data_IF_735667720855
#
_entry.id   IF_735667720855
#
_cell.length_a   1.000
_cell.length_b   1.000
_cell.length_c   1.000
_cell.angle_alpha   90.00
_cell.angle_beta   90.00
_cell.angle_gamma   90.00
#
_symmetry.space_group_name_H-M   'P 1'
#
loop_
_entity.id
_entity.type
_entity.pdbx_description
1 polymer ?
#
# COMPACT_ATOMS: atom_id res chain seq x y z
N UNK A 1 -6.89 7.75 -21.19
CA UNK A 1 -5.33 7.77 -20.61
C UNK A 1 -4.94 9.32 -21.19
N UNK A 2 -4.70 10.02 -20.44
CA UNK A 2 -4.70 11.81 -20.76
C UNK A 2 -3.08 11.94 -21.32
N UNK A 3 -3.23 13.13 -21.39
CA UNK A 3 -1.74 13.73 -21.82
C UNK A 3 -0.97 13.98 -20.73
N UNK A 4 0.29 13.92 -20.55
CA UNK A 4 1.52 13.29 -19.03
C UNK A 4 1.13 15.08 -18.68
N UNK A 5 0.81 15.89 -19.52
CA UNK A 5 1.08 17.47 -18.76
C UNK A 5 -0.46 17.21 -18.18
N UNK A 6 -1.24 17.02 -18.01
CA UNK A 6 -2.98 16.65 -17.44
C UNK A 6 -2.86 16.26 -16.47
N UNK A 7 -1.70 14.96 -15.69
CA UNK A 7 -1.92 14.53 -14.30
C UNK A 7 -0.69 15.98 -13.91
N UNK A 8 0.51 16.10 -14.09
CA UNK A 8 0.87 17.07 -13.31
C UNK A 8 0.41 18.68 -13.07
N UNK A 9 -0.70 18.65 -13.70
CA UNK A 9 -1.27 20.31 -14.05
C UNK A 9 -2.95 19.62 -12.75
N UNK A 10 -2.85 18.26 -13.09
CA UNK A 10 -3.89 18.20 -11.62
C UNK A 10 -3.68 17.82 -10.45
N UNK A 11 -2.32 17.48 -10.54
CA UNK A 11 -1.26 17.45 -9.20
C UNK A 11 -1.27 18.50 -8.29
N UNK A 12 -0.59 19.49 -9.12
CA UNK A 12 -0.34 21.05 -8.81
C UNK A 12 -1.93 21.59 -8.29
N UNK A 13 -2.67 21.48 -9.39
CA UNK A 13 -4.14 21.90 -9.35
C UNK A 13 -4.40 21.74 -7.59
N UNK A 14 -5.06 20.47 -7.26
CA UNK A 14 -5.28 19.46 -5.79
C UNK A 14 -4.32 19.71 -4.42
N UNK A 15 -2.59 19.86 -5.31
CA UNK A 15 -1.67 20.43 -3.88
C UNK A 15 -2.25 21.84 -3.21
N UNK A 16 -2.41 22.96 -3.81
CA UNK A 16 -2.81 24.26 -3.57
C UNK A 16 -4.38 24.01 -2.81
N UNK A 17 -5.22 23.41 -3.85
CA UNK A 17 -6.38 23.38 -2.68
C UNK A 17 -6.73 22.80 -1.28
N UNK A 18 -5.51 21.38 -1.16
CA UNK A 18 -5.93 20.47 -0.21
C UNK A 18 -4.62 21.19 0.61
N UNK A 19 -3.75 22.31 0.70
CA UNK A 19 -3.77 22.95 1.68
C UNK A 19 -4.03 23.73 3.36
N UNK A 20 -5.29 24.03 3.32
CA UNK A 20 -5.66 24.14 4.51
C UNK A 20 -6.30 22.88 5.18
N UNK A 21 -6.36 21.32 4.39
CA UNK A 21 -6.50 20.28 5.21
C UNK A 21 -4.84 19.89 5.91
N UNK A 22 -4.30 19.69 4.83
CA UNK A 22 -2.79 19.47 5.01
C UNK A 22 -2.24 19.90 6.59
N UNK A 23 -1.87 21.74 6.31
CA UNK A 23 -1.76 22.74 7.71
C UNK A 23 -2.35 22.39 8.82
N UNK A 24 -3.57 21.88 8.77
CA UNK A 24 -4.57 21.48 9.34
C UNK A 24 -4.09 19.92 9.96
N UNK A 25 -4.03 18.79 9.53
CA UNK A 25 -3.51 17.43 10.54
C UNK A 25 -1.90 17.47 10.56
N UNK A 26 -1.28 18.39 10.19
CA UNK A 26 0.19 18.75 10.63
C UNK A 26 0.15 19.20 11.87
N UNK A 27 -0.57 20.73 11.86
CA UNK A 27 -1.01 21.32 13.73
C UNK A 27 -1.21 19.76 14.52
N UNK A 28 -2.02 18.98 14.43
CA UNK A 28 -2.72 18.07 15.05
C UNK A 28 -1.69 16.85 15.60
N UNK A 29 -0.89 17.12 15.15
CA UNK A 29 0.57 15.25 14.40
C UNK A 29 -0.58 14.36 13.54
N UNK A 30 -1.24 14.32 12.79
CA UNK A 30 -2.51 13.36 12.59
C UNK A 30 -2.13 13.43 11.23
N UNK A 31 -2.96 12.02 10.80
CA UNK A 31 -2.34 11.54 9.31
C UNK A 31 -2.96 11.89 8.60
N UNK A 32 -2.23 12.59 7.13
CA UNK A 32 -2.89 12.69 5.66
C UNK A 32 -2.51 11.88 4.53
N UNK A 33 -2.86 11.15 3.83
CA UNK A 33 -2.26 10.77 2.48
C UNK A 33 -3.13 10.95 1.16
N UNK A 34 -2.57 11.07 0.32
CA UNK A 34 -3.36 11.41 -1.27
C UNK A 34 -2.61 10.40 -2.04
N UNK A 35 -3.66 10.23 -2.91
CA UNK A 35 -3.24 9.17 -4.12
C UNK A 35 -3.66 9.62 -5.65
N UNK A 36 -3.24 10.37 -6.11
CA UNK A 36 -3.91 10.93 -6.84
C UNK A 36 -5.75 11.57 -6.86
N UNK A 37 -6.61 11.25 -6.56
CA UNK A 37 -7.78 11.58 -6.13
C UNK A 37 -8.28 11.28 -5.39
N UNK A 38 -7.79 10.04 -4.55
CA UNK A 38 -8.13 9.38 -3.68
C UNK A 38 -7.34 9.62 -2.24
N UNK A 39 -8.21 10.70 -1.34
CA UNK A 39 -7.61 11.26 -0.26
C UNK A 39 -7.72 10.32 1.37
N UNK A 40 -6.75 10.04 1.89
CA UNK A 40 -7.23 9.92 3.58
C UNK A 40 -6.87 10.74 4.45
N UNK A 41 -7.71 10.64 5.42
CA UNK A 41 -7.68 11.45 6.75
C UNK A 41 -7.62 10.46 7.96
N UNK A 42 -6.77 10.52 9.27
CA UNK A 42 -7.20 10.18 10.33
C UNK A 42 -7.08 11.14 11.40
N UNK A 43 -8.23 11.33 11.90
CA UNK A 43 -8.59 12.63 12.98
C UNK A 43 -8.87 11.92 14.62
N UNK A 44 -8.57 12.97 15.00
CA UNK A 44 -9.09 12.49 16.47
C UNK A 44 -10.47 13.36 17.41
N UNK A 45 -10.67 14.24 16.04
CA UNK A 45 -12.15 15.39 16.20
C UNK A 45 -13.40 14.55 16.31
N UNK A 46 -14.27 15.24 17.35
CA UNK A 46 -15.67 14.58 16.87
C UNK A 46 -15.89 15.11 15.83
N UNK A 47 -16.58 14.23 15.31
CA UNK A 47 -17.79 13.71 13.75
C UNK A 47 -18.52 15.25 12.64
N UNK A 48 -18.74 15.64 14.44
CA UNK A 48 -19.24 17.01 13.66
C UNK A 48 -18.76 17.99 12.83
N UNK A 49 -17.38 18.44 13.88
CA UNK A 49 -16.12 19.05 13.37
C UNK A 49 -15.52 18.86 12.43
N UNK A 50 -15.21 17.34 12.20
CA UNK A 50 -14.65 17.22 11.00
C UNK A 50 -15.28 17.16 9.73
N UNK A 51 -16.69 17.04 9.52
CA UNK A 51 -17.70 17.54 8.62
C UNK A 51 -17.67 19.01 8.52
N UNK A 52 -18.07 19.85 9.66
CA UNK A 52 -17.84 20.86 9.00
C UNK A 52 -16.76 21.58 8.16
N UNK A 53 -15.43 20.83 8.66
CA UNK A 53 -14.30 21.29 8.00
C UNK A 53 -14.37 20.71 6.50
N UNK A 54 -14.99 19.60 6.36
CA UNK A 54 -14.94 18.91 4.69
C UNK A 54 -16.15 20.08 4.35
N UNK A 55 -17.10 20.51 4.64
CA UNK A 55 -18.11 20.81 4.10
C UNK A 55 -17.47 22.14 3.83
N UNK A 56 -17.01 22.95 5.06
CA UNK A 56 -16.11 24.02 3.93
C UNK A 56 -14.96 24.15 2.99
N UNK A 57 -14.26 22.93 2.92
CA UNK A 57 -13.20 22.89 1.85
C UNK A 57 -14.04 22.69 0.57
N UNK A 58 -14.97 21.39 0.89
CA UNK A 58 -16.15 21.55 -0.10
C UNK A 58 -16.90 23.06 -1.15
N UNK A 59 -16.60 23.74 -0.37
CA UNK A 59 -17.25 25.09 -0.87
C UNK A 59 -16.14 25.97 -0.84
N UNK A 60 -15.20 25.62 -1.19
CA UNK A 60 -14.15 26.67 -1.24
C UNK A 60 -13.67 26.97 -2.86
N UNK A 61 -14.09 25.57 -3.71
CA UNK A 61 -13.92 25.62 -5.00
C UNK A 61 -14.79 25.25 -5.70
N UNK A 62 -15.60 26.31 -6.64
CA UNK A 62 -16.74 26.27 -7.55
C UNK A 62 -16.34 24.75 -8.41
N UNK A 63 -15.12 24.28 -8.62
CA UNK A 63 -14.59 23.78 -9.50
C UNK A 63 -14.39 21.99 -9.23
N UNK A 64 -14.47 22.11 -7.72
CA UNK A 64 -13.96 20.91 -7.03
C UNK A 64 -15.18 20.52 -6.02
N UNK A 65 -15.34 18.72 -6.34
CA UNK A 65 -16.72 17.87 -5.60
C UNK A 65 -16.06 17.40 -5.41
N UNK A 66 -16.07 17.16 -3.96
CA UNK A 66 -15.40 15.98 -2.95
C UNK A 66 -16.26 14.96 -2.62
N UNK A 67 -16.30 13.79 -2.78
CA UNK A 67 -17.43 12.86 -2.13
C UNK A 67 -16.63 12.04 -0.86
N UNK A 68 -16.82 12.24 0.11
CA UNK A 68 -16.52 11.89 2.13
C UNK A 68 -16.90 10.90 1.91
N UNK A 69 -16.50 9.88 3.27
CA UNK A 69 -17.13 9.25 4.39
C UNK A 69 -16.33 9.21 5.59
N UNK A 70 -16.94 9.26 6.51
CA UNK A 70 -16.23 9.42 7.88
C UNK A 70 -16.91 8.38 8.75
N UNK A 71 -16.02 7.31 9.00
CA UNK A 71 -16.17 6.01 9.70
C UNK A 71 -14.93 5.75 10.66
N UNK A 72 -15.04 4.78 11.21
CA UNK A 72 -14.04 4.27 12.44
C UNK A 72 -12.71 3.19 11.52
N UNK A 73 -13.64 2.45 10.21
CA UNK A 73 -12.88 1.73 9.33
C UNK A 73 -12.83 1.98 7.71
N UNK A 74 -12.10 2.39 7.10
CA UNK A 74 -12.17 2.58 5.94
C UNK A 74 -11.42 1.88 4.91
N UNK A 75 -11.68 1.75 3.44
CA UNK A 75 -10.33 1.40 2.93
C UNK A 75 -9.81 2.06 1.93
N UNK A 76 -8.66 3.06 1.76
CA UNK A 76 -7.82 3.02 0.89
C UNK A 76 -6.55 2.77 0.49
N UNK A 77 -6.78 2.57 -1.15
CA UNK A 77 -6.32 1.88 -2.45
C UNK A 77 -6.24 0.32 -1.50
N UNK A 78 -5.64 -0.45 -1.42
CA UNK A 78 -5.16 -1.94 -1.26
C UNK A 78 -5.09 -1.96 0.34
N UNK A 79 -5.14 -1.17 1.17
CA UNK A 79 -5.41 -0.91 2.44
C UNK A 79 -6.89 -0.84 3.02
N UNK A 80 -7.25 -1.70 4.15
CA UNK A 80 -8.17 -1.45 4.96
C UNK A 80 -7.58 -1.16 6.15
N UNK A 81 -7.79 0.37 6.72
CA UNK A 81 -7.79 1.09 8.09
C UNK A 81 -9.01 0.66 9.10
N UNK A 82 -8.69 0.61 10.22
CA UNK A 82 -9.43 0.48 11.35
C UNK A 82 -9.09 1.35 12.45
N UNK A 83 -9.26 2.32 13.05
CA UNK A 83 -9.00 2.95 14.09
C UNK A 83 -10.23 2.01 15.11
N UNK A 84 -8.62 1.65 15.98
CA UNK A 84 -8.83 0.40 17.54
C UNK A 84 -8.51 1.60 18.64
N UNK A 85 -9.25 2.70 18.98
CA UNK A 85 -9.02 2.99 20.43
C UNK A 85 -7.71 3.90 19.94
N UNK A 86 -7.74 4.81 19.26
CA UNK A 86 -6.41 5.41 18.74
C UNK A 86 -4.78 4.69 18.29
N UNK A 87 -5.45 3.37 17.83
CA UNK A 87 -4.30 2.89 17.10
C UNK A 87 -5.12 2.46 15.49
N UNK A 88 -4.14 3.15 15.05
CA UNK A 88 -4.53 2.53 13.45
C UNK A 88 -4.11 1.13 13.10
N UNK A 89 -4.90 -0.01 12.97
CA UNK A 89 -5.18 -1.08 12.67
C UNK A 89 -4.95 -1.04 11.03
N UNK A 90 -4.06 -2.26 10.72
CA UNK A 90 -4.21 -1.84 8.82
C UNK A 90 -3.82 -3.73 8.26
N UNK A 91 -4.49 -3.52 7.47
CA UNK A 91 -4.72 -5.30 6.94
C UNK A 91 -4.69 -4.96 5.18
N UNK A 92 -4.44 -5.89 4.48
CA UNK A 92 -4.69 -5.95 3.08
C UNK A 92 -6.38 -5.72 2.99
N UNK A 93 -6.80 -5.06 2.08
CA UNK A 93 -8.08 -4.45 1.23
C UNK A 93 -8.12 -5.38 0.06
N UNK A 94 -9.12 -5.96 -0.05
CA UNK A 94 -9.36 -6.46 -1.51
C UNK A 94 -10.98 -6.30 -2.16
N UNK A 95 -10.68 -5.08 -3.23
CA UNK A 95 -12.47 -5.09 -3.67
C UNK A 95 -12.73 -6.27 -3.98
N UNK A 96 -14.15 -6.09 -3.44
CA UNK A 96 -14.91 -7.38 -3.87
C UNK A 96 -15.87 -7.73 -4.89
N UNK A 97 -15.14 -6.86 -6.17
CA UNK A 97 -15.39 -6.78 -7.32
C UNK A 97 -14.43 -7.63 -8.21
N UNK A 98 -13.32 -7.05 -7.55
CA UNK A 98 -11.58 -7.68 -8.28
C UNK A 98 -11.37 -8.87 -8.36
N UNK A 99 -10.88 -9.56 -9.03
CA UNK A 99 -10.66 -11.29 -8.97
C UNK A 99 -9.70 -11.17 -8.63
N UNK A 100 -8.76 -12.03 -7.91
CA UNK A 100 -7.30 -12.01 -7.46
C UNK A 100 -6.74 -12.84 -8.53
N UNK A 101 -5.92 -11.37 -8.86
CA UNK A 101 -5.07 -12.10 -10.24
C UNK A 101 -3.34 -12.71 -9.91
N UNK A 102 -3.44 -14.07 -9.69
CA UNK A 102 -1.78 -14.45 -9.53
C UNK A 102 -1.44 -14.97 -10.71
N UNK A 103 -0.01 -14.50 -11.01
CA UNK A 103 0.18 -14.84 -12.92
C UNK A 103 0.52 -16.44 -12.85
N UNK A 104 -0.66 -17.52 -13.11
CA UNK A 104 -0.20 -18.36 -13.53
C UNK A 104 1.49 -19.15 -13.83
N UNK A 105 1.63 -20.20 -13.22
CA UNK A 105 3.57 -20.84 -13.25
C UNK A 105 3.58 -21.25 -14.61
N UNK A 106 2.65 -21.80 -15.67
CA UNK A 106 2.51 -22.09 -16.81
C UNK A 106 2.59 -21.11 -18.17
N UNK A 107 2.61 -19.67 -17.50
CA UNK A 107 2.48 -18.81 -18.37
C UNK A 107 3.75 -18.26 -19.21
N UNK A 108 4.07 -17.71 -20.76
CA UNK A 108 5.42 -17.21 -20.61
C UNK A 108 5.86 -16.14 -20.29
N UNK A 109 6.22 -16.31 -19.60
CA UNK A 109 7.30 -14.89 -18.46
C UNK A 109 8.51 -15.98 -17.85
N UNK A 110 9.52 -15.01 -17.95
CA UNK A 110 10.78 -14.95 -17.76
C UNK A 110 10.95 -15.88 -15.79
N UNK A 111 11.26 -17.03 -15.97
CA UNK A 111 11.56 -17.79 -14.45
C UNK A 111 12.02 -17.12 -13.51
N UNK A 112 12.53 -16.00 -13.27
CA UNK A 112 12.91 -15.16 -12.74
C UNK A 112 11.28 -14.48 -11.44
N UNK A 113 10.91 -13.99 -12.71
CA UNK A 113 9.52 -13.53 -12.52
C UNK A 113 8.73 -14.11 -11.77
N UNK A 114 8.59 -15.71 -12.26
CA UNK A 114 7.42 -16.24 -11.11
C UNK A 114 8.45 -16.61 -9.86
N UNK A 115 9.36 -17.06 -9.59
CA UNK A 115 10.58 -16.86 -8.77
C UNK A 115 10.39 -15.75 -7.22
N UNK A 116 10.06 -14.26 -8.14
CA UNK A 116 9.90 -13.15 -7.74
C UNK A 116 8.59 -12.96 -6.39
N UNK A 117 7.72 -13.34 -7.26
CA UNK A 117 6.24 -13.16 -7.00
C UNK A 117 5.82 -13.52 -5.41
N UNK A 118 6.09 -14.97 -4.77
CA UNK A 118 6.13 -15.24 -3.54
C UNK A 118 6.53 -14.47 -2.75
N UNK A 119 7.76 -14.10 -2.92
CA UNK A 119 8.50 -12.96 -2.00
C UNK A 119 8.10 -11.16 -1.93
N UNK A 120 7.73 -10.95 -3.30
CA UNK A 120 7.27 -9.88 -3.33
C UNK A 120 5.60 -9.73 -2.73
N UNK A 121 4.57 -10.69 -2.87
CA UNK A 121 3.62 -10.75 -2.38
C UNK A 121 3.43 -10.75 -0.36
N UNK A 122 4.58 -11.38 0.08
CA UNK A 122 4.60 -11.65 1.02
C UNK A 122 5.41 -10.23 2.18
N UNK A 123 6.19 -9.54 0.98
CA UNK A 123 6.67 -8.05 1.23
C UNK A 123 5.61 -7.03 1.62
N UNK A 124 4.84 -7.26 0.21
CA UNK A 124 3.75 -6.12 -0.03
C UNK A 124 2.69 -6.29 1.58
N UNK A 125 2.37 -8.15 2.13
CA UNK A 125 1.36 -8.11 3.44
C UNK A 125 2.18 -7.98 4.53
N UNK A 126 3.57 -7.70 4.44
CA UNK A 126 4.20 -7.37 6.09
C UNK A 126 4.11 -5.81 5.94
N UNK A 127 4.20 -5.58 5.15
CA UNK A 127 4.17 -3.66 4.53
C UNK A 127 2.97 -3.47 5.02
N UNK A 128 1.21 -4.07 4.69
CA UNK A 128 0.57 -3.30 4.80
C UNK A 128 -0.09 -3.70 6.27
N UNK A 129 0.03 -5.01 6.65
CA UNK A 129 -0.71 -6.03 7.79
C UNK A 129 0.29 -5.35 9.12
N UNK A 130 -0.50 -4.51 10.04
CA UNK A 130 0.00 -3.71 10.93
C UNK A 130 0.24 -5.08 12.37
N UNK A 131 -0.32 -6.16 12.53
CA UNK A 131 -0.36 -7.51 13.55
C UNK A 131 -0.04 -8.66 12.65
N UNK A 132 0.52 -9.51 13.55
CA UNK A 132 0.76 -10.83 13.43
C UNK A 132 -0.04 -11.88 12.82
N UNK A 133 -1.16 -11.83 13.85
CA UNK A 133 -2.38 -12.59 12.92
C UNK A 133 -3.09 -12.50 11.84
N UNK A 134 -3.13 -10.94 11.54
CA UNK A 134 -3.80 -10.62 10.04
C UNK A 134 -2.60 -10.61 8.99
N UNK A 135 -1.29 -10.77 9.32
CA UNK A 135 -0.47 -11.03 8.88
C UNK A 135 -0.29 -12.95 8.59
N UNK A 136 -0.17 -13.44 9.33
CA UNK A 136 -0.60 -14.87 9.17
C UNK A 136 -1.43 -15.74 7.93
N UNK A 137 -2.61 -14.76 8.06
CA UNK A 137 -3.88 -15.03 7.41
C UNK A 137 -3.55 -14.48 6.28
N UNK A 138 -2.99 -13.84 5.96
CA UNK A 138 -2.54 -13.13 4.42
C UNK A 138 -1.78 -13.87 3.59
N UNK A 139 -0.87 -14.46 4.83
CA UNK A 139 0.31 -15.42 4.35
C UNK A 139 0.05 -16.91 4.19
N UNK A 140 -0.93 -17.13 4.61
CA UNK A 140 -1.79 -18.78 4.10
C UNK A 140 -2.64 -18.42 2.92
N UNK A 141 -3.36 -17.05 2.18
CA UNK A 141 -3.74 -16.86 1.82
C UNK A 141 -3.12 -16.96 0.43
N UNK A 142 -2.04 -16.34 0.63
CA UNK A 142 -0.94 -16.20 -0.59
C UNK A 142 -0.37 -17.54 -1.07
N UNK A 143 -0.07 -18.77 -0.19
CA UNK A 143 0.06 -19.78 -0.59
C UNK A 143 -0.89 -20.71 -1.07
N UNK A 144 -1.67 -20.37 -0.36
CA UNK A 144 -2.95 -21.23 -1.30
C UNK A 144 -3.00 -20.78 -2.85
N UNK A 145 -2.93 -19.28 -2.89
CA UNK A 145 -3.09 -18.82 -3.88
C UNK A 145 -1.71 -19.01 -5.35
N UNK A 146 -0.90 -19.08 -4.51
CA UNK A 146 0.28 -19.68 -5.42
C UNK A 146 0.03 -20.85 -5.38
N UNK A 147 -0.43 -22.31 -4.71
CA UNK A 147 -0.48 -23.71 -5.16
C UNK A 147 -1.44 -23.75 -6.42
N UNK A 148 -2.70 -22.75 -6.46
CA UNK A 148 -3.57 -23.19 -7.07
C UNK A 148 -3.79 -22.60 -8.57
N UNK A 149 -2.42 -21.80 -8.86
CA UNK A 149 -1.85 -20.90 -9.59
C UNK A 149 -0.55 -22.13 -10.53
N UNK A 150 -0.08 -23.37 -9.68
CA UNK A 150 0.32 -23.99 -10.03
C UNK A 150 2.40 -24.02 -9.88
N UNK A 151 2.10 -22.89 -8.76
CA UNK A 151 4.06 -22.86 -8.43
C UNK A 151 4.16 -24.11 -7.89
N UNK A 152 5.43 -24.23 -7.94
CA UNK A 152 6.04 -25.59 -6.88
C UNK A 152 6.19 -25.50 -5.56
N UNK A 153 5.91 -26.15 -4.53
CA UNK A 153 5.93 -25.76 -3.27
C UNK A 153 7.13 -25.58 -2.39
N UNK A 154 8.02 -26.44 -3.15
CA UNK A 154 9.73 -26.03 -3.06
C UNK A 154 10.06 -24.48 -3.24
N UNK A 155 9.61 -24.15 -4.34
CA UNK A 155 9.80 -22.80 -4.79
C UNK A 155 9.34 -21.53 -4.38
N UNK A 156 8.27 -21.74 -3.41
CA UNK A 156 7.12 -21.06 -2.86
C UNK A 156 7.94 -21.14 -0.91
N UNK A 157 8.48 -22.07 -0.87
CA UNK A 157 8.81 -22.33 0.02
C UNK A 157 10.52 -21.73 0.84
N UNK A 158 11.48 -21.88 -0.54
CA UNK A 158 12.49 -21.30 -0.57
C UNK A 158 12.32 -19.52 -1.00
N UNK A 159 11.35 -18.90 -1.12
CA UNK A 159 10.86 -17.16 -1.66
C UNK A 159 10.76 -16.64 0.45
N UNK A 160 9.81 -17.42 0.97
CA UNK A 160 9.13 -17.64 2.17
C UNK A 160 10.43 -17.59 3.39
N UNK A 161 11.02 -18.20 2.75
CA UNK A 161 12.78 -18.87 4.05
C UNK A 161 13.06 -17.31 3.86
N UNK A 162 13.54 -17.28 2.88
CA UNK A 162 14.50 -15.91 1.73
C UNK A 162 13.85 -14.78 2.39
N UNK A 163 12.75 -14.79 2.78
CA UNK A 163 11.65 -13.54 3.32
C UNK A 163 12.26 -13.38 4.40
N UNK A 164 11.95 -13.91 5.07
CA UNK A 164 11.92 -14.04 7.30
C UNK A 164 13.77 -14.14 7.13
N UNK A 165 14.71 -15.19 6.33
CA UNK A 165 16.35 -14.54 6.56
C UNK A 165 16.58 -13.26 6.38
N UNK A 166 16.52 -12.67 4.94
CA UNK A 166 17.10 -11.15 4.78
C UNK A 166 16.01 -10.09 5.74
N UNK A 167 15.19 -11.10 6.53
CA UNK A 167 14.95 -9.64 7.55
C UNK A 167 15.21 -10.22 9.25
N UNK A 168 16.10 -11.09 9.47
CA UNK A 168 16.03 -11.77 10.74
C UNK A 168 15.09 -11.64 11.67
N UNK A 169 13.89 -12.31 10.63
CA UNK A 169 12.42 -12.80 11.74
C UNK A 169 11.77 -14.43 11.02
N UNK A 170 12.77 -15.09 11.23
CA UNK A 170 12.72 -15.95 11.25
C UNK A 170 11.68 -17.35 12.90
N UNK A 171 11.62 -15.66 13.47
CA UNK A 171 11.13 -16.54 14.79
C UNK A 171 9.57 -16.08 14.75
N UNK A 172 9.13 -15.35 13.71
CA UNK A 172 8.00 -15.12 13.07
C UNK A 172 7.40 -16.38 12.47
N UNK A 173 8.19 -16.70 11.71
CA UNK A 173 7.65 -18.26 10.82
C UNK A 173 7.52 -19.75 11.67
N UNK A 174 8.09 -19.17 12.60
CA UNK A 174 8.30 -21.08 13.69
C UNK A 174 7.11 -21.03 14.90
N UNK A 175 6.79 -19.87 15.32
CA UNK A 175 5.91 -18.95 16.84
C UNK A 175 5.12 -17.92 16.72
N UNK A 176 4.87 -17.42 15.49
CA UNK A 176 3.70 -15.99 15.56
C UNK A 176 4.79 -15.07 16.37
N UNK A 177 5.47 -14.76 16.82
CA UNK A 177 5.87 -14.22 17.69
C UNK A 177 5.88 -12.50 17.29
N UNK A 178 4.70 -12.06 17.99
CA UNK A 178 4.38 -10.90 17.53
C UNK A 178 5.48 -9.42 17.96
N UNK A 179 6.07 -9.35 18.92
CA UNK A 179 7.43 -8.79 19.15
C UNK A 179 8.53 -8.52 17.65
N UNK A 180 9.31 -9.52 17.24
CA UNK A 180 9.71 -10.25 16.09
C UNK A 180 8.86 -9.32 14.91
N UNK A 181 7.54 -9.41 14.60
CA UNK A 181 7.01 -9.05 14.00
C UNK A 181 6.91 -7.34 14.00
N UNK A 182 6.69 -6.98 15.16
CA UNK A 182 6.12 -5.30 14.84
C UNK A 182 7.78 -5.01 14.58
N UNK A 183 9.11 -5.35 15.07
CA UNK A 183 10.21 -4.97 14.84
C UNK A 183 10.71 -4.98 13.09
N UNK A 184 9.96 -6.16 12.26
CA UNK A 184 9.70 -6.31 11.18
C UNK A 184 9.11 -5.04 10.25
N UNK A 185 7.70 -5.13 11.07
CA UNK A 185 6.97 -4.40 10.20
C UNK A 185 7.45 -2.64 10.42
N UNK A 186 7.77 -2.30 11.55
CA UNK A 186 8.44 -0.88 11.50
C UNK A 186 9.58 -0.91 10.73
N UNK A 187 10.93 -1.86 10.90
CA UNK A 187 11.64 -1.71 10.08
C UNK A 187 11.85 -1.90 8.02
N UNK A 188 10.21 -2.40 7.72
CA UNK A 188 9.70 -1.98 6.29
C UNK A 188 9.24 -1.13 6.24
N UNK A 189 8.61 -0.34 6.99
CA UNK A 189 7.86 0.94 7.07
C UNK A 189 8.98 2.33 7.01
N UNK A 190 9.69 2.16 8.08
CA UNK A 190 11.20 2.90 7.72
C UNK A 190 11.99 2.82 6.56
N UNK A 191 12.26 1.69 5.85
CA UNK A 191 12.77 1.57 4.68
C UNK A 191 11.89 1.90 3.40
N UNK A 192 10.44 2.19 3.39
CA UNK A 192 9.58 3.01 2.34
C UNK A 192 9.73 4.37 2.54
N UNK A 193 9.84 4.48 4.10
CA UNK A 193 9.89 6.18 4.12
C UNK A 193 11.43 7.18 3.84
N UNK A 194 12.41 6.05 4.42
CA UNK A 194 13.76 6.52 3.83
C UNK A 194 14.21 6.57 2.74
N UNK A 195 13.08 6.19 1.43
CA UNK A 195 14.18 5.84 0.31
C UNK A 195 14.54 7.63 -0.19
N UNK A 196 15.46 8.00 0.03
CA UNK A 196 15.67 9.94 -0.79
C UNK A 196 15.08 9.70 -2.04
N UNK A 197 14.40 10.67 -2.17
CA UNK A 197 13.84 11.43 -3.11
C UNK A 197 14.61 11.99 -4.25
N UNK A 198 15.48 11.55 -5.13
CA UNK A 198 16.55 11.70 -6.06
C UNK A 198 17.71 10.71 -6.01
N UNK A 199 17.86 9.45 -6.59
CA UNK A 199 18.88 9.73 -7.76
C UNK A 199 18.17 8.59 -8.80
N UNK A 200 17.73 9.30 -9.85
CA UNK A 200 17.44 8.35 -10.94
C UNK A 200 18.94 7.38 -11.03
N UNK A 201 18.88 6.03 -10.41
CA UNK A 201 20.27 4.89 -11.12
C UNK A 201 19.03 4.24 -11.93
N UNK A 202 19.73 4.32 -13.55
CA UNK A 202 18.94 3.42 -14.91
C UNK A 202 18.80 2.39 -14.47
N UNK A 203 19.10 1.58 -13.49
CA UNK A 203 18.85 -0.04 -13.50
C UNK A 203 17.40 -0.58 -12.69
N UNK A 204 16.64 0.11 -12.30
CA UNK A 204 15.44 -0.27 -12.04
C UNK A 204 14.53 -1.11 -13.37
N UNK A 205 14.26 -2.02 -13.66
CA UNK A 205 13.89 -2.90 -14.94
C UNK A 205 12.26 -2.88 -14.81
N UNK A 206 11.48 -2.31 -14.08
CA UNK A 206 10.43 -1.92 -13.86
C UNK A 206 9.57 -0.60 -14.93
N UNK A 207 10.37 -0.11 -16.13
CA UNK A 207 10.10 -0.03 -17.24
C UNK A 207 10.48 -0.17 -18.16
N UNK A 208 9.77 -1.46 -19.14
CA UNK A 208 10.19 -1.51 -20.42
C UNK A 208 9.11 -0.63 -21.16
N UNK A 209 9.46 0.24 -21.72
CA UNK A 209 8.59 0.74 -23.10
C UNK A 209 9.46 2.06 -23.89
N UNK A 210 10.86 1.12 -24.61
CA UNK A 210 11.02 1.82 -25.44
C UNK A 210 10.61 1.79 -26.49
N UNK A 211 10.27 2.43 -27.45
CA UNK A 211 9.92 2.12 -28.58
C UNK A 211 10.85 2.93 -29.92
N UNK A 212 11.45 1.77 -30.28
CA UNK A 212 12.39 2.00 -31.55
C UNK A 212 11.98 2.44 -32.82
N UNK A 213 12.47 3.84 -32.70
CA UNK A 213 12.38 4.80 -34.07
C UNK A 213 13.38 4.23 -34.92
N UNK A 214 13.07 4.02 -36.36
CA UNK A 214 14.36 3.29 -37.16
C UNK A 214 14.94 4.51 -37.61
N UNK A 215 16.16 4.23 -38.23
CA UNK A 215 16.91 4.68 -39.78
C UNK A 215 16.76 4.27 -40.54
#
# INVERSE_FOLDING_TARGET
MGLAFTQTLANVYMFEWEQPLVEYQQLLDERYGRCIDDDFMATNLPRDQIIAKLDKVHNSDPNIRITYTVKSAVDFLDVAIENNDRQLKTVVFQKPSAEPYVLPYTSDHPHHVHLNIPYADLLRVARLCSNVEDFEIERINIEMSLLLNGYPPKSIRKQFHRFFDLNNTLPVLKQLDAESYQQLHQKLLYQLFSIPLGHESSDDPRCYGEICHGS
#
